data_IF_810516693991
#
_entry.id   IF_810516693991
#
_cell.length_a   1.000
_cell.length_b   1.000
_cell.length_c   1.000
_cell.angle_alpha   90.00
_cell.angle_beta   90.00
_cell.angle_gamma   90.00
#
_symmetry.space_group_name_H-M   'P 1'
#
loop_
_entity.id
_entity.type
_entity.pdbx_description
1 polymer ?
#
# COMPACT_ATOMS: atom_id res chain seq x y z
N UNK A 1 10.59 22.01 -10.42
CA UNK A 1 9.71 21.02 -9.59
C UNK A 1 9.69 22.25 -8.36
N UNK A 2 8.22 21.67 -8.67
CA UNK A 2 7.40 23.07 -8.14
C UNK A 2 7.89 22.59 -6.14
N UNK A 3 8.10 23.90 -5.27
CA UNK A 3 8.26 23.59 -4.32
C UNK A 3 7.65 22.31 -3.10
N UNK A 4 6.70 22.61 -3.96
CA UNK A 4 5.53 21.16 -2.79
C UNK A 4 5.38 20.09 -3.20
N UNK A 5 6.32 19.85 -4.33
CA UNK A 5 6.70 18.42 -4.83
C UNK A 5 7.93 17.88 -3.95
N UNK A 6 8.64 18.87 -3.59
CA UNK A 6 10.07 18.26 -2.72
C UNK A 6 9.50 18.16 -1.25
N UNK A 7 8.42 18.95 -0.84
CA UNK A 7 7.98 18.49 0.53
C UNK A 7 6.75 17.37 0.74
N UNK A 8 6.11 17.11 -0.44
CA UNK A 8 5.72 15.99 -0.43
C UNK A 8 6.65 14.90 -0.58
N UNK A 9 7.47 14.39 -1.27
CA UNK A 9 8.83 13.76 -1.11
C UNK A 9 9.64 13.45 0.11
N UNK A 10 9.56 14.36 0.74
CA UNK A 10 10.45 14.70 2.74
C UNK A 10 8.83 14.06 3.09
N UNK A 11 7.92 14.28 3.19
CA UNK A 11 7.14 13.41 4.13
C UNK A 11 6.79 12.01 3.92
N UNK A 12 7.06 11.97 2.65
CA UNK A 12 6.78 10.54 1.93
C UNK A 12 8.12 9.51 3.11
N UNK A 13 9.38 10.09 2.16
CA UNK A 13 10.65 9.44 3.10
C UNK A 13 10.17 9.74 4.50
N UNK A 14 9.82 11.15 5.14
CA UNK A 14 9.48 10.79 6.79
C UNK A 14 8.99 9.96 6.97
N UNK A 15 7.39 10.03 6.61
CA UNK A 15 6.58 8.62 6.82
C UNK A 15 7.01 7.03 6.50
N UNK A 16 7.64 6.57 5.89
CA UNK A 16 8.62 5.64 5.60
C UNK A 16 9.67 5.05 6.60
N UNK A 17 10.51 5.83 6.63
CA UNK A 17 11.28 6.41 7.48
C UNK A 17 11.49 6.03 9.11
N UNK A 18 10.18 6.78 9.33
CA UNK A 18 9.52 6.77 10.91
C UNK A 18 9.42 5.54 11.48
N UNK A 19 8.61 4.45 10.81
CA UNK A 19 8.72 3.21 11.45
C UNK A 19 9.62 2.50 11.80
N UNK A 20 11.37 3.06 11.25
CA UNK A 20 12.15 1.84 11.55
C UNK A 20 12.76 2.90 12.59
N UNK A 21 12.98 3.78 13.11
CA UNK A 21 13.61 4.42 13.73
C UNK A 21 12.71 4.62 15.28
N UNK A 22 11.03 4.73 15.28
CA UNK A 22 10.17 4.83 16.55
C UNK A 22 9.95 3.33 16.28
N UNK A 23 10.23 2.43 16.73
CA UNK A 23 9.84 0.87 16.96
C UNK A 23 8.61 0.90 18.23
N UNK A 24 7.30 1.16 17.94
CA UNK A 24 6.41 1.13 18.64
C UNK A 24 5.82 -0.56 19.61
N UNK A 25 6.07 -1.66 18.42
CA UNK A 25 6.06 -3.00 18.71
C UNK A 25 7.08 -3.34 19.28
N UNK A 26 6.48 -5.09 19.84
CA UNK A 26 7.33 -5.52 21.20
C UNK A 26 8.50 -6.09 20.28
N UNK A 27 9.58 -5.99 20.91
CA UNK A 27 11.30 -5.65 20.26
C UNK A 27 11.15 -7.36 20.80
N UNK A 28 10.28 -8.53 20.96
CA UNK A 28 10.75 -9.90 21.22
C UNK A 28 10.01 -10.42 20.04
N UNK A 29 8.80 -10.01 19.33
CA UNK A 29 8.31 -10.47 18.35
C UNK A 29 8.47 -10.36 16.85
N UNK A 30 9.15 -11.54 16.25
CA UNK A 30 9.96 -11.19 14.85
C UNK A 30 9.20 -11.13 14.23
N UNK A 31 8.17 -11.22 14.22
CA UNK A 31 6.53 -10.95 13.14
C UNK A 31 5.57 -9.90 13.59
N UNK A 32 5.93 -8.61 13.83
CA UNK A 32 5.47 -7.69 14.52
C UNK A 32 4.15 -7.61 13.08
N UNK A 33 3.81 -8.28 11.60
CA UNK A 33 3.42 -8.03 10.86
C UNK A 33 3.08 -9.00 10.13
N UNK A 34 2.39 -10.13 10.95
CA UNK A 34 1.34 -11.49 10.27
C UNK A 34 0.60 -10.71 9.06
N UNK A 35 0.04 -12.03 8.80
CA UNK A 35 -1.01 -11.88 7.85
C UNK A 35 -1.87 -11.85 8.13
N UNK A 36 -3.59 -11.17 7.64
CA UNK A 36 -4.49 -11.14 8.01
C UNK A 36 -5.34 -12.75 8.87
N UNK A 37 -4.81 -14.07 8.08
CA UNK A 37 -5.28 -15.09 8.78
C UNK A 37 -4.61 -15.37 10.04
N UNK A 38 -3.27 -15.31 10.91
CA UNK A 38 -3.09 -15.44 11.78
C UNK A 38 -3.71 -14.71 13.26
N UNK A 39 -4.51 -13.47 12.97
CA UNK A 39 -5.29 -13.11 13.33
C UNK A 39 -6.94 -13.85 13.41
N UNK A 40 -7.16 -14.50 12.30
CA UNK A 40 -8.42 -15.46 12.27
C UNK A 40 -8.13 -16.85 12.98
N UNK A 41 -7.16 -17.44 12.59
CA UNK A 41 -6.92 -18.59 13.66
C UNK A 41 -6.97 -18.25 14.88
N UNK A 42 -6.27 -17.04 15.51
CA UNK A 42 -6.29 -16.83 17.08
C UNK A 42 -7.66 -17.38 17.62
N UNK A 43 -8.42 -16.73 17.20
CA UNK A 43 -9.68 -15.79 17.58
C UNK A 43 -10.72 -17.73 16.93
N UNK A 44 -10.69 -18.35 16.23
CA UNK A 44 -11.14 -19.83 15.87
C UNK A 44 -10.24 -20.77 17.11
N UNK A 45 -8.94 -20.47 17.37
CA UNK A 45 -8.86 -21.54 18.59
C UNK A 45 -9.23 -20.87 19.89
N UNK A 46 -9.27 -19.94 19.97
CA UNK A 46 -10.26 -19.41 21.56
C UNK A 46 -11.65 -19.84 21.13
N UNK A 47 -12.52 -19.46 20.24
CA UNK A 47 -14.15 -19.81 19.95
C UNK A 47 -14.40 -21.77 20.05
N UNK A 48 -13.68 -22.13 19.39
CA UNK A 48 -13.48 -23.85 19.11
C UNK A 48 -12.68 -24.78 19.08
N UNK A 49 -12.02 -24.51 20.20
CA UNK A 49 -10.31 -25.61 20.59
C UNK A 49 -11.07 -27.08 19.82
N UNK A 50 -11.82 -27.44 19.33
CA UNK A 50 -11.98 -28.83 18.53
C UNK A 50 -12.10 -29.27 17.54
N UNK A 51 -12.10 -27.82 16.88
CA UNK A 51 -11.86 -26.96 15.04
C UNK A 51 -10.79 -27.95 14.48
N UNK A 52 -11.19 -28.40 13.63
CA UNK A 52 -10.21 -29.30 12.38
C UNK A 52 -10.17 -28.45 11.23
N UNK A 53 -9.33 -28.37 10.75
CA UNK A 53 -9.21 -27.39 9.26
C UNK A 53 -9.50 -27.96 8.10
N UNK A 54 -10.84 -27.40 7.69
CA UNK A 54 -10.90 -27.76 6.24
C UNK A 54 -10.26 -28.62 4.92
N UNK A 55 -9.11 -27.25 5.41
CA UNK A 55 -7.96 -27.14 3.89
C UNK A 55 -6.59 -27.37 4.30
N UNK A 56 -6.08 -27.90 4.28
CA UNK A 56 -4.62 -28.29 4.92
C UNK A 56 -3.50 -27.66 3.14
N UNK A 57 -2.64 -26.51 3.54
CA UNK A 57 -1.83 -26.34 2.05
C UNK A 57 -1.18 -27.81 1.54
N UNK A 58 -0.81 -27.51 0.48
CA UNK A 58 -0.95 -28.94 -0.72
C UNK A 58 0.95 -29.09 -0.52
N UNK A 59 1.63 -27.27 -0.12
CA UNK A 59 2.97 -27.67 0.28
C UNK A 59 3.47 -27.14 1.35
N UNK A 60 2.47 -27.45 2.53
CA UNK A 60 3.17 -27.85 3.78
C UNK A 60 3.05 -26.47 4.41
N UNK A 61 3.51 -26.04 5.53
CA UNK A 61 3.68 -24.91 6.47
C UNK A 61 5.25 -24.12 5.17
N UNK A 62 4.86 -23.09 4.80
CA UNK A 62 5.51 -22.27 4.36
C UNK A 62 6.31 -21.75 5.33
N UNK A 63 7.82 -21.15 5.38
CA UNK A 63 8.11 -20.25 6.20
C UNK A 63 7.13 -18.59 6.07
N UNK A 64 7.10 -18.31 7.37
CA UNK A 64 6.49 -16.72 7.65
C UNK A 64 6.88 -15.50 7.08
N UNK A 65 8.18 -15.78 6.79
CA UNK A 65 8.47 -15.13 5.84
C UNK A 65 8.39 -14.90 4.40
N UNK A 66 7.91 -15.98 3.93
CA UNK A 66 7.70 -15.90 2.79
C UNK A 66 6.13 -16.03 2.38
N UNK A 67 5.33 -16.49 3.01
CA UNK A 67 4.25 -15.74 3.44
C UNK A 67 3.82 -14.19 3.56
N UNK A 68 4.52 -13.75 5.07
CA UNK A 68 4.64 -11.89 4.65
C UNK A 68 5.15 -11.61 3.68
N UNK A 69 6.39 -11.90 3.02
CA UNK A 69 7.15 -11.36 1.99
C UNK A 69 5.57 -11.57 0.38
N UNK A 70 4.55 -12.54 0.47
CA UNK A 70 3.59 -12.13 -0.56
C UNK A 70 2.61 -11.57 -0.40
N UNK A 71 2.08 -10.87 0.89
CA UNK A 71 1.41 -10.27 0.88
C UNK A 71 1.96 -8.80 1.10
N UNK A 72 3.75 -8.75 1.08
CA UNK A 72 4.24 -7.43 1.02
C UNK A 72 4.35 -6.74 -0.75
N UNK A 73 4.33 -7.91 -1.44
CA UNK A 73 4.58 -7.71 -2.90
C UNK A 73 2.73 -7.74 -3.21
N UNK A 74 1.71 -8.18 -2.79
CA UNK A 74 0.82 -8.02 -3.22
C UNK A 74 -0.05 -6.30 -2.39
N UNK A 75 0.97 -5.59 -1.88
CA UNK A 75 0.52 -4.33 -1.20
C UNK A 75 1.51 -3.44 -2.32
N UNK A 76 2.39 -3.81 -2.76
CA UNK A 76 3.39 -2.94 -3.52
C UNK A 76 3.00 -2.73 -4.77
N UNK A 77 1.97 -4.22 -5.80
CA UNK A 77 1.69 -4.00 -6.46
C UNK A 77 0.18 -3.35 -6.73
N UNK A 78 -0.94 -3.35 -5.90
CA UNK A 78 -1.94 -2.86 -5.53
C UNK A 78 -1.60 -1.29 -5.10
N UNK A 79 -0.75 -0.96 -4.39
CA UNK A 79 -0.26 0.78 -4.07
C UNK A 79 0.60 0.93 -5.58
N UNK A 80 1.09 0.22 -6.41
CA UNK A 80 1.50 0.51 -7.70
C UNK A 80 0.80 0.79 -8.89
N UNK A 81 -0.42 0.19 -8.89
CA UNK A 81 -1.74 0.34 -9.77
C UNK A 81 -2.63 1.50 -9.43
N UNK A 82 -2.51 1.69 -8.15
CA UNK A 82 -3.38 2.96 -7.59
C UNK A 82 -2.74 4.29 -7.31
N UNK A 83 -1.45 4.41 -7.04
CA UNK A 83 -0.67 5.24 -7.49
C UNK A 83 -0.57 5.86 -9.08
N UNK A 84 -0.70 4.72 -9.89
CA UNK A 84 -0.42 4.88 -11.19
C UNK A 84 -1.92 5.71 -12.23
N UNK A 85 -2.81 5.37 -11.47
CA UNK A 85 -4.65 5.28 -11.61
C UNK A 85 -4.69 6.82 -11.05
N UNK A 86 -4.14 7.14 -10.29
CA UNK A 86 -4.33 8.85 -9.86
C UNK A 86 -3.42 9.72 -10.52
N UNK A 87 -2.68 9.25 -11.00
CA UNK A 87 -1.29 9.84 -11.44
C UNK A 87 -1.83 10.43 -12.90
N UNK A 88 -2.69 9.06 -13.70
CA UNK A 88 -3.63 9.02 -14.99
C UNK A 88 -4.51 10.05 -15.14
N UNK A 89 -5.52 10.01 -13.82
CA UNK A 89 -6.46 10.87 -13.60
C UNK A 89 -6.40 12.15 -13.53
N UNK A 90 -4.62 12.53 -12.82
CA UNK A 90 -4.46 13.87 -12.66
C UNK A 90 -3.65 14.91 -13.72
N UNK A 91 -3.53 13.71 -15.19
CA UNK A 91 -2.06 13.97 -16.06
C UNK A 91 -3.90 14.40 -17.02
N UNK A 92 -5.12 13.62 -17.20
CA UNK A 92 -6.25 13.92 -17.56
C UNK A 92 -6.64 15.25 -17.47
N UNK A 93 -7.01 15.84 -16.17
CA UNK A 93 -7.41 16.87 -15.73
C UNK A 93 -6.63 18.11 -16.06
N UNK A 94 -5.42 17.91 -16.39
CA UNK A 94 -4.55 19.18 -16.52
C UNK A 94 -4.63 19.21 -17.97
N UNK A 95 -4.87 18.26 -18.80
CA UNK A 95 -4.49 18.37 -20.26
C UNK A 95 -6.15 19.26 -21.10
N UNK A 96 -7.04 18.55 -20.50
CA UNK A 96 -8.06 19.48 -20.38
C UNK A 96 -8.25 20.82 -19.84
N UNK A 97 -7.88 21.21 -18.69
CA UNK A 97 -7.78 22.50 -18.52
C UNK A 97 -6.71 23.28 -19.28
N UNK A 98 -5.62 22.65 -20.06
CA UNK A 98 -4.69 23.62 -20.72
C UNK A 98 -5.01 23.44 -22.21
N UNK A 99 -5.93 22.71 -22.84
CA UNK A 99 -6.98 22.88 -24.06
C UNK A 99 -7.78 24.22 -24.15
N UNK A 100 -8.49 24.07 -23.12
CA UNK A 100 -9.39 25.33 -22.55
C UNK A 100 -8.87 26.32 -22.44
N UNK A 101 -7.96 27.01 -21.90
CA UNK A 101 -6.74 27.97 -21.81
C UNK A 101 -6.11 28.09 -23.17
N UNK A 102 -6.13 27.53 -23.86
CA UNK A 102 -5.18 27.40 -25.45
C UNK A 102 -6.31 28.28 -26.37
N UNK A 103 -7.63 27.54 -26.58
CA UNK A 103 -8.77 28.17 -27.30
C UNK A 103 -9.66 29.45 -26.72
N UNK A 104 -9.34 29.40 -25.46
CA UNK A 104 -9.87 30.72 -24.72
C UNK A 104 -8.82 31.92 -25.22
N UNK A 105 -7.61 31.67 -25.19
CA UNK A 105 -6.79 32.32 -25.75
C UNK A 105 -6.62 32.58 -27.30
N UNK A 106 -7.14 32.03 -27.94
CA UNK A 106 -7.02 32.19 -29.64
C UNK A 106 -8.11 32.95 -30.15
N UNK A 107 -9.26 32.55 -29.11
CA UNK A 107 -10.20 33.56 -29.17
C UNK A 107 -10.77 34.65 -28.75
N UNK A 108 -9.40 35.17 -27.98
CA UNK A 108 -9.28 36.69 -27.73
C UNK A 108 -8.55 37.84 -28.55
N UNK A 109 -7.35 36.48 -29.41
CA UNK A 109 -6.87 37.28 -30.46
C UNK A 109 -7.27 37.52 -32.11
N UNK A 110 -8.20 36.96 -32.04
CA UNK A 110 -9.15 37.48 -33.41
C UNK A 110 -9.97 38.67 -33.64
#
# INVERSE_FOLDING_TARGET
MKPATWGLIGLAIIIAAFPMFFHFGDPTSEEQFGGTDAAAEGIVAEQNPDYTPWFEPLVGELPGEVESGLFALQAALGAGVLGYALGNYRGRSKAVIEHEAEDSAGATTA
#
